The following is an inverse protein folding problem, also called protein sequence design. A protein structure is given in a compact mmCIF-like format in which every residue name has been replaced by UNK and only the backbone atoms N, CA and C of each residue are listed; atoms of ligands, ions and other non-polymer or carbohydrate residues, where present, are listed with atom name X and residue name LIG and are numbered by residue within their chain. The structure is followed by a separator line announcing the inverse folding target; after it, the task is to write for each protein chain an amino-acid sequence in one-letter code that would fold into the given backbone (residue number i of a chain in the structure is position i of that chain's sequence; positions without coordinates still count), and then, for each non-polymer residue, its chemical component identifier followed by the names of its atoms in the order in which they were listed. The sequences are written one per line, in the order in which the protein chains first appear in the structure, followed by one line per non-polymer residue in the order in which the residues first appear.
data_IF_796237016380
#
_entry.id   IF_796237016380
#
_cell.length_a   1.000
_cell.length_b   1.000
_cell.length_c   1.000
_cell.angle_alpha   90.00
_cell.angle_beta   90.00
_cell.angle_gamma   90.00
#
_symmetry.space_group_name_H-M   'P 1'
#
loop_
_entity.id
_entity.type
_entity.pdbx_description
1 polymer ?
#
# COMPACT_ATOMS: atom_id res chain seq x y z
N UNK A 1 0.44 -18.70 -20.50
CA UNK A 1 1.32 -18.07 -19.37
C UNK A 1 0.10 -17.08 -18.80
N UNK A 2 0.03 -16.17 -19.98
CA UNK A 2 -1.32 -15.10 -19.75
C UNK A 2 -2.19 -15.50 -20.56
N UNK A 3 -3.27 -15.91 -20.60
CA UNK A 3 -5.41 -16.61 -20.63
C UNK A 3 -6.23 -15.19 -20.46
N UNK A 4 -5.88 -14.17 -21.05
CA UNK A 4 -6.40 -13.60 -21.30
C UNK A 4 -6.79 -12.68 -22.37
N UNK A 5 -7.79 -12.21 -23.28
CA UNK A 5 -8.09 -11.72 -24.76
C UNK A 5 -7.78 -10.42 -24.08
N UNK A 6 -7.21 -9.67 -24.46
CA UNK A 6 -6.09 -8.34 -24.72
C UNK A 6 -7.98 -7.15 -25.25
N UNK A 7 -8.31 -7.52 -26.01
CA UNK A 7 -9.29 -6.82 -26.84
C UNK A 7 -10.72 -6.71 -25.59
N UNK A 8 -10.51 -7.18 -24.78
CA UNK A 8 -11.70 -6.85 -23.21
C UNK A 8 -11.26 -6.16 -22.34
N UNK A 9 -10.22 -5.61 -22.65
CA UNK A 9 -9.43 -4.43 -21.88
C UNK A 9 -8.59 -3.03 -22.63
N UNK A 10 -9.64 -1.89 -22.49
CA UNK A 10 -9.94 -0.96 -23.12
C UNK A 10 -8.39 -0.10 -22.88
N UNK A 11 -7.34 -0.62 -21.51
CA UNK A 11 -6.58 0.21 -21.27
C UNK A 11 -5.36 -0.65 -20.20
N UNK A 12 -4.33 -0.29 -20.60
CA UNK A 12 -3.50 -1.26 -20.09
C UNK A 12 -3.25 -1.54 -18.08
N UNK A 13 -3.59 -0.93 -17.65
CA UNK A 13 -3.65 -0.90 -16.07
C UNK A 13 -4.88 -1.77 -15.83
N UNK A 14 -6.11 -1.76 -16.75
CA UNK A 14 -7.33 -2.92 -16.60
C UNK A 14 -6.47 -4.05 -16.94
N UNK A 15 -5.93 -4.45 -18.19
CA UNK A 15 -5.45 -5.35 -18.50
C UNK A 15 -4.33 -5.81 -16.91
N UNK A 16 -3.31 -5.50 -16.80
CA UNK A 16 -2.39 -5.48 -15.67
C UNK A 16 -3.41 -5.76 -14.77
N UNK A 17 -3.90 -4.93 -13.92
CA UNK A 17 -5.05 -5.53 -13.00
C UNK A 17 -5.91 -6.92 -12.89
N UNK A 18 -6.57 -7.35 -14.48
CA UNK A 18 -7.00 -8.65 -14.49
C UNK A 18 -5.70 -9.60 -14.53
N UNK A 19 -4.56 -9.41 -14.96
CA UNK A 19 -3.66 -10.41 -15.18
C UNK A 19 -3.34 -10.74 -13.33
N UNK A 20 -3.24 -9.40 -12.56
CA UNK A 20 -3.03 -9.63 -11.16
C UNK A 20 -3.77 -10.53 -10.35
N UNK A 21 -5.36 -10.09 -10.99
CA UNK A 21 -6.38 -10.86 -10.12
C UNK A 21 -6.46 -12.23 -10.43
N UNK A 22 -6.48 -12.21 -11.63
CA UNK A 22 -6.55 -14.05 -12.03
C UNK A 22 -5.13 -14.97 -11.75
N UNK A 23 -3.90 -14.15 -11.56
CA UNK A 23 -2.37 -14.92 -11.10
C UNK A 23 -2.56 -15.19 -9.79
N UNK A 24 -2.64 -14.05 -9.27
CA UNK A 24 -2.02 -13.56 -7.40
C UNK A 24 -2.62 -13.30 -6.51
N UNK A 25 -3.98 -12.78 -6.98
CA UNK A 25 -4.70 -11.97 -5.94
C UNK A 25 -5.90 -13.10 -5.12
N UNK A 26 -5.93 -14.48 -6.05
CA UNK A 26 -7.13 -15.68 -5.51
C UNK A 26 -8.26 -15.21 -4.32
N UNK A 27 -7.97 -15.70 -3.12
CA UNK A 27 -9.00 -15.69 -2.45
C UNK A 27 -8.49 -14.78 -1.18
N UNK A 28 -7.73 -13.96 -1.64
CA UNK A 28 -7.57 -12.60 -0.69
C UNK A 28 -8.27 -11.44 -1.45
N UNK A 29 -8.91 -10.99 -0.63
CA UNK A 29 -9.92 -9.51 -1.12
C UNK A 29 -9.16 -8.37 -0.86
N UNK A 30 -9.56 -7.28 -1.91
CA UNK A 30 -9.32 -6.05 -1.79
C UNK A 30 -10.98 -5.47 -0.78
N UNK A 31 -10.48 -5.07 0.24
CA UNK A 31 -11.77 -4.48 0.78
C UNK A 31 -12.79 -3.12 0.43
N UNK A 32 -13.38 -3.15 0.10
CA UNK A 32 -14.52 -1.67 -0.11
C UNK A 32 -14.26 -0.97 0.63
N UNK A 33 -13.77 -0.21 0.65
CA UNK A 33 -13.82 0.95 2.04
C UNK A 33 -15.11 2.18 1.55
N UNK A 34 -15.45 2.69 2.26
CA UNK A 34 -16.50 3.58 2.20
C UNK A 34 -16.77 5.04 2.68
N UNK A 35 -17.18 6.00 2.46
CA UNK A 35 -17.41 7.04 3.43
C UNK A 35 -15.74 7.39 4.40
N UNK A 36 -15.94 8.03 5.39
CA UNK A 36 -14.99 8.44 5.76
C UNK A 36 -13.55 7.32 6.45
N UNK A 37 -14.03 6.32 6.40
CA UNK A 37 -12.63 5.61 6.41
C UNK A 37 -11.49 5.65 4.93
N UNK A 38 -12.55 5.48 3.90
CA UNK A 38 -11.65 6.02 2.67
C UNK A 38 -11.15 6.80 2.35
N UNK A 39 -11.50 8.25 2.94
CA UNK A 39 -11.39 9.44 2.52
C UNK A 39 -9.81 9.47 3.90
N UNK A 40 -10.13 8.97 5.00
CA UNK A 40 -8.76 8.79 6.14
C UNK A 40 -7.84 8.38 4.99
N UNK A 41 -8.23 6.91 4.73
CA UNK A 41 -6.66 6.17 3.68
C UNK A 41 -5.97 6.89 2.70
N UNK A 42 -6.76 7.62 1.87
CA UNK A 42 -6.69 8.55 1.01
C UNK A 42 -5.59 9.76 1.35
N UNK A 43 -6.35 10.08 2.32
CA UNK A 43 -5.57 11.30 3.06
C UNK A 43 -3.87 11.12 3.75
N UNK A 44 -3.78 9.37 4.06
CA UNK A 44 -2.88 9.01 4.54
C UNK A 44 -1.73 9.01 3.08
N UNK A 45 -2.21 8.43 1.76
CA UNK A 45 -1.84 8.33 0.33
C UNK A 45 -0.54 8.88 -0.27
N UNK A 46 0.14 9.29 0.59
CA UNK A 46 1.33 10.30 -0.04
C UNK A 46 2.60 9.19 -1.47
N UNK A 47 2.85 10.65 -2.18
CA UNK A 47 3.56 9.81 -3.38
C UNK A 47 5.21 10.03 -3.57
N UNK A 48 6.29 9.79 -4.48
CA UNK A 48 7.45 9.50 -3.63
C UNK A 48 7.77 11.20 -3.29
N UNK A 49 9.20 10.51 -2.68
CA UNK A 49 10.23 11.38 -2.30
C UNK A 49 10.50 12.27 -3.62
N UNK A 50 10.88 13.39 -3.42
CA UNK A 50 11.60 14.49 -4.06
C UNK A 50 12.19 15.37 -2.71
N UNK A 51 13.42 15.77 -3.51
CA UNK A 51 14.18 16.62 -2.26
C UNK A 51 14.23 17.97 -3.11
N UNK A 52 14.66 18.87 -2.49
CA UNK A 52 14.67 20.43 -3.13
C UNK A 52 16.22 20.75 -3.16
N UNK A 53 17.01 20.42 -4.14
CA UNK A 53 18.64 20.72 -4.30
C UNK A 53 18.68 21.60 -5.02
N UNK A 54 20.05 22.80 -4.65
CA UNK A 54 20.37 23.98 -5.36
C UNK A 54 21.58 23.17 -6.61
N UNK A 55 21.01 22.56 -7.97
CA UNK A 55 21.72 21.87 -9.01
C UNK A 55 23.66 22.78 -8.95
N UNK A 56 24.13 22.54 -7.94
CA UNK A 56 25.59 22.83 -8.11
C UNK A 56 26.51 21.28 -7.09
N UNK A 57 27.71 20.86 -8.18
CA UNK A 57 28.04 19.64 -7.90
C UNK A 57 29.09 19.11 -8.66
N UNK A 58 30.32 19.07 -8.76
CA UNK A 58 31.21 18.57 -9.19
C UNK A 58 31.56 16.76 -9.07
N UNK A 59 31.38 16.12 -10.41
CA UNK A 59 32.28 14.59 -10.07
C UNK A 59 30.52 13.82 -9.28
N UNK A 60 29.35 13.90 -10.05
CA UNK A 60 28.14 13.44 -9.32
C UNK A 60 28.10 12.26 -10.13
N UNK A 61 27.45 11.58 -9.34
CA UNK A 61 26.79 9.72 -9.62
C UNK A 61 25.26 10.64 -9.78
N UNK A 62 24.60 9.76 -10.03
CA UNK A 62 23.22 9.62 -10.27
C UNK A 62 22.64 7.98 -10.23
N UNK A 63 22.12 7.43 -8.90
CA UNK A 63 22.13 6.22 -8.83
C UNK A 63 20.14 5.79 -9.10
N UNK A 64 20.34 5.16 -9.57
CA UNK A 64 17.93 5.18 -9.56
C UNK A 64 17.86 2.91 -9.53
N UNK A 65 16.53 3.00 -8.78
CA UNK A 65 16.73 2.04 -8.17
C UNK A 65 15.58 1.15 -9.53
N UNK A 66 16.00 0.12 -9.98
CA UNK A 66 15.30 -0.59 -10.88
C UNK A 66 14.10 -1.37 -10.84
N UNK A 67 13.22 -0.78 -11.44
CA UNK A 67 11.53 -1.10 -11.25
C UNK A 67 11.12 -1.06 -9.47
N UNK A 68 11.13 0.25 -8.75
CA UNK A 68 11.33 0.81 -7.40
C UNK A 68 9.61 0.44 -6.94
N UNK A 69 8.63 0.15 -7.88
CA UNK A 69 7.37 -0.26 -7.13
C UNK A 69 6.73 -1.71 -7.58
N UNK A 70 7.58 -2.24 -8.25
CA UNK A 70 7.12 -4.02 -8.22
C UNK A 70 8.42 -4.41 -7.54
N UNK A 71 9.60 -3.89 -7.33
CA UNK A 71 10.45 -4.61 -6.18
C UNK A 71 10.06 -4.60 -5.12
N UNK A 72 9.41 -3.36 -4.30
CA UNK A 72 8.96 -2.98 -3.19
C UNK A 72 7.34 -4.02 -3.08
N UNK A 73 6.59 -3.55 -3.97
CA UNK A 73 5.49 -4.82 -4.15
C UNK A 73 5.54 -6.02 -4.01
N UNK A 74 7.03 -6.61 -4.66
CA UNK A 74 7.12 -8.36 -4.43
C UNK A 74 7.72 -8.56 -3.25
N UNK A 75 8.47 -7.26 -2.56
CA UNK A 75 9.32 -8.33 -1.17
C UNK A 75 8.82 -7.60 0.27
N UNK A 76 7.62 -6.73 0.17
CA UNK A 76 6.77 -6.55 1.23
C UNK A 76 5.45 -6.91 1.05
N UNK A 77 5.04 -7.05 2.44
CA UNK A 77 3.53 -7.42 2.84
C UNK A 77 3.11 -6.45 2.36
N UNK A 78 1.51 -6.41 2.67
CA UNK A 78 1.04 -5.51 2.12
C UNK A 78 -0.66 -5.70 2.87
N UNK A 79 -1.23 -4.68 3.29
CA UNK A 79 -2.31 -5.14 4.04
C UNK A 79 -3.77 -5.27 2.70
N UNK A 80 -4.25 -6.43 3.29
CA UNK A 80 -5.16 -6.68 2.86
C UNK A 80 -6.58 -7.17 3.39
N UNK A 81 -7.99 -7.58 3.22
CA UNK A 81 -9.05 -8.24 3.89
C UNK A 81 -9.49 -6.64 4.57
N UNK A 82 -10.26 -6.96 5.18
CA UNK A 82 -11.57 -5.98 5.90
C UNK A 82 -10.82 -5.04 6.75
N UNK A 83 -11.33 -3.85 7.13
CA UNK A 83 -10.58 -2.72 7.79
C UNK A 83 -11.39 -2.76 9.00
N UNK A 84 -10.89 -2.27 10.07
CA UNK A 84 -11.59 -2.87 11.25
C UNK A 84 -11.44 -0.92 12.09
N UNK A 85 -12.15 -0.51 12.34
CA UNK A 85 -11.92 1.19 13.05
C UNK A 85 -11.31 0.23 14.16
N UNK A 86 -10.40 1.33 15.49
CA UNK A 86 -9.87 0.97 17.19
C UNK A 86 -10.20 2.36 17.43
N UNK A 87 -10.38 2.91 18.56
CA UNK A 87 -10.46 3.91 19.32
C UNK A 87 -10.07 3.29 20.50
N UNK A 88 -8.82 3.61 21.33
CA UNK A 88 -8.60 3.94 22.45
C UNK A 88 -7.06 2.95 22.69
N UNK A 89 -6.18 2.67 23.17
CA UNK A 89 -5.07 2.09 23.86
C UNK A 89 -4.41 1.20 22.71
N UNK A 90 -3.36 1.65 21.72
CA UNK A 90 -2.77 0.54 20.58
C UNK A 90 -1.88 -0.40 21.43
N UNK A 91 -1.11 -0.74 22.75
CA UNK A 91 -1.14 -1.56 23.12
C UNK A 91 -2.13 -2.45 24.01
N UNK A 92 -3.43 -2.40 24.00
CA UNK A 92 -4.34 -3.00 24.35
C UNK A 92 -4.60 -4.20 23.01
N UNK A 93 -4.66 -3.74 21.87
CA UNK A 93 -4.71 -4.61 20.80
C UNK A 93 -3.64 -5.55 20.70
N UNK A 94 -2.28 -4.76 20.81
CA UNK A 94 -1.23 -5.94 20.86
C UNK A 94 -1.66 -7.27 21.74
N UNK A 95 -2.37 -6.93 22.87
CA UNK A 95 -2.63 -8.08 24.16
C UNK A 95 -3.85 -8.92 23.33
N UNK A 96 -4.82 -8.41 22.66
CA UNK A 96 -5.47 -9.02 21.95
C UNK A 96 -5.14 -9.83 20.82
N UNK A 97 -4.10 -9.39 19.95
CA UNK A 97 -3.62 -10.03 18.66
C UNK A 97 -3.21 -11.18 19.13
N UNK A 98 -2.54 -11.83 20.23
CA UNK A 98 -2.01 -12.99 20.62
C UNK A 98 -2.87 -14.07 20.66
N UNK A 99 -4.06 -13.80 20.52
CA UNK A 99 -5.21 -15.08 20.32
C UNK A 99 -5.74 -14.80 19.34
N UNK A 100 -5.14 -13.97 17.99
CA UNK A 100 -5.85 -14.05 16.61
C UNK A 100 -4.14 -14.24 16.22
N UNK A 101 -4.08 -15.13 15.34
CA UNK A 101 -3.04 -15.76 14.63
C UNK A 101 -2.82 -14.99 12.91
N UNK A 102 -2.91 -13.65 13.16
CA UNK A 102 -2.45 -12.82 12.26
C UNK A 102 -1.68 -11.28 12.21
N UNK A 103 -0.87 -11.20 11.13
CA UNK A 103 0.00 -10.11 10.87
C UNK A 103 -0.99 -8.67 10.62
N UNK A 104 -1.04 -8.28 12.09
CA UNK A 104 -2.16 -6.87 11.19
C UNK A 104 -1.09 -5.37 11.35
N UNK A 105 -1.72 -4.38 10.59
CA UNK A 105 -1.76 -3.39 9.86
C UNK A 105 -2.54 -2.43 10.59
N UNK A 106 -2.00 -1.15 10.83
CA UNK A 106 -2.16 -0.02 11.44
C UNK A 106 -1.96 1.14 10.73
N UNK A 107 -3.13 1.96 10.50
CA UNK A 107 -3.04 3.22 9.92
C UNK A 107 -3.89 4.17 11.20
N UNK A 108 -3.26 5.15 11.62
CA UNK A 108 -3.37 5.60 12.67
C UNK A 108 -3.11 7.23 12.45
N UNK A 109 -4.09 7.97 13.42
CA UNK A 109 -3.86 9.27 13.81
C UNK A 109 -3.20 9.19 14.98
N UNK A 110 -2.22 9.85 14.94
CA UNK A 110 -1.65 10.67 16.44
C UNK A 110 -2.01 12.07 16.91
N UNK A 111 -2.35 12.80 17.87
CA UNK A 111 -2.69 13.65 17.64
C UNK A 111 -0.92 13.92 18.88
N UNK A 112 0.06 15.07 18.35
CA UNK A 112 1.24 14.84 18.88
C UNK A 112 1.22 16.09 19.49
N UNK A 113 0.69 16.56 21.15
CA UNK A 113 1.43 17.59 21.53
C UNK A 113 2.71 18.05 21.51
N UNK A 114 3.02 18.68 20.42
CA UNK A 114 4.03 19.83 20.49
C UNK A 114 4.61 20.42 21.92
N UNK A 115 5.72 20.17 22.37
CA UNK A 115 6.01 21.14 24.31
C UNK A 115 6.58 22.53 23.35
#
# INVERSE_FOLDING_TARGET
MFQLNIDQYPTVPSLAFALFRKNYLKDTQIAITVGKTADFIRESFTGGSTEMYIPFGENVYVYDINSLYPAVMKNNKFPVGQTYKFVGDITELATRSEGINGDYYWIGEMDVETR
#
